data_IF_896261838415
#
_entry.id   IF_896261838415
#
_cell.length_a   1.000
_cell.length_b   1.000
_cell.length_c   1.000
_cell.angle_alpha   90.00
_cell.angle_beta   90.00
_cell.angle_gamma   90.00
#
_symmetry.space_group_name_H-M   'P 1'
#
loop_
_entity.id
_entity.type
_entity.pdbx_description
1 polymer ?
#
# COMPACT_ATOMS: atom_id res chain seq x y z
N UNK A 1 -10.51 -22.36 -13.56
CA UNK A 1 -10.00 -21.75 -12.29
C UNK A 1 -8.60 -21.27 -12.01
N UNK A 2 -8.59 -20.40 -11.73
CA UNK A 2 -7.03 -19.97 -11.44
C UNK A 2 -6.37 -20.63 -10.53
N UNK A 3 -5.43 -21.62 -11.33
CA UNK A 3 -4.23 -22.41 -11.00
C UNK A 3 -3.57 -22.15 -9.91
N UNK A 4 -3.37 -22.63 -8.52
CA UNK A 4 -2.33 -22.56 -8.02
C UNK A 4 -1.31 -22.41 -8.24
N UNK A 5 -1.02 -23.01 -9.52
CA UNK A 5 0.57 -22.88 -10.14
C UNK A 5 1.30 -21.41 -10.84
N UNK A 6 -0.27 -20.30 -11.03
CA UNK A 6 0.05 -19.17 -11.57
C UNK A 6 0.27 -18.09 -10.28
N UNK A 7 -0.49 -18.23 -9.32
CA UNK A 7 0.13 -17.85 -7.98
C UNK A 7 1.71 -17.88 -7.30
N UNK A 8 1.78 -18.84 -7.68
CA UNK A 8 3.42 -19.39 -7.40
C UNK A 8 4.66 -18.94 -8.47
N UNK A 9 4.16 -19.06 -9.68
CA UNK A 9 4.65 -18.52 -10.37
C UNK A 9 4.79 -16.84 -10.52
N UNK A 10 3.55 -15.97 -10.60
CA UNK A 10 3.70 -14.63 -10.66
C UNK A 10 4.70 -14.08 -8.93
N UNK A 11 4.46 -15.19 -7.96
CA UNK A 11 5.68 -14.68 -7.03
C UNK A 11 7.15 -14.54 -7.07
N UNK A 12 7.46 -15.38 -7.98
CA UNK A 12 8.80 -15.89 -8.27
C UNK A 12 9.16 -14.72 -9.45
N UNK A 13 8.37 -14.11 -10.22
CA UNK A 13 8.69 -12.99 -11.13
C UNK A 13 8.64 -11.94 -10.86
N UNK A 14 8.35 -11.62 -9.77
CA UNK A 14 8.52 -10.34 -8.97
C UNK A 14 9.13 -10.04 -8.49
N UNK A 15 9.95 -11.13 -7.81
CA UNK A 15 11.32 -10.97 -7.65
C UNK A 15 12.39 -10.82 -8.28
N UNK A 16 12.30 -11.24 -9.93
CA UNK A 16 13.17 -11.02 -11.15
C UNK A 16 13.82 -9.34 -11.01
N UNK A 17 12.83 -8.66 -10.60
CA UNK A 17 13.35 -7.20 -10.84
C UNK A 17 13.66 -6.71 -9.72
N UNK A 18 12.69 -6.33 -8.57
CA UNK A 18 12.98 -5.97 -7.29
C UNK A 18 12.59 -6.84 -6.79
N UNK A 19 13.56 -6.87 -4.86
CA UNK A 19 12.65 -7.66 -4.28
C UNK A 19 11.55 -7.28 -3.66
N UNK A 20 10.33 -7.70 -4.22
CA UNK A 20 9.19 -7.36 -3.95
C UNK A 20 8.58 -8.71 -2.98
N UNK A 21 8.16 -8.14 -1.78
CA UNK A 21 7.44 -9.61 -1.05
C UNK A 21 5.59 -9.77 -1.27
N UNK A 22 5.06 -11.10 -1.30
CA UNK A 22 4.32 -11.31 -1.37
C UNK A 22 3.60 -12.01 -0.19
N UNK A 23 2.50 -11.50 0.46
CA UNK A 23 2.04 -11.58 1.75
C UNK A 23 0.63 -12.68 1.31
N UNK A 24 -0.03 -13.21 2.25
CA UNK A 24 -1.58 -14.38 2.19
C UNK A 24 -1.87 -14.10 3.06
N UNK A 25 -3.04 -13.19 3.65
CA UNK A 25 -4.16 -12.97 4.60
C UNK A 25 -5.27 -13.94 4.81
N UNK A 26 -5.85 -14.07 5.69
CA UNK A 26 -7.17 -14.48 5.46
C UNK A 26 -8.45 -13.43 5.31
N UNK A 27 -10.24 -13.63 5.71
CA UNK A 27 -10.77 -12.71 5.79
C UNK A 27 -10.63 -11.50 6.99
N UNK A 28 -9.42 -11.50 8.24
CA UNK A 28 -9.89 -11.01 9.20
C UNK A 28 -8.36 -10.35 9.27
N UNK A 29 -7.25 -10.00 7.76
CA UNK A 29 -6.17 -9.78 8.24
C UNK A 29 -5.04 -10.33 8.92
N UNK A 30 -5.17 -11.53 9.03
CA UNK A 30 -4.27 -12.81 9.95
C UNK A 30 -3.48 -13.14 9.02
N UNK A 31 -2.26 -13.43 9.20
CA UNK A 31 -0.91 -13.63 8.32
C UNK A 31 -0.99 -15.62 8.22
N UNK A 32 -1.25 -15.57 6.71
CA UNK A 32 -0.89 -16.94 6.71
C UNK A 32 0.22 -17.61 6.08
N UNK A 33 0.19 -16.97 4.89
CA UNK A 33 1.90 -17.03 4.40
C UNK A 33 3.04 -15.33 3.74
N UNK A 34 3.87 -15.69 3.64
CA UNK A 34 4.70 -14.71 3.23
C UNK A 34 6.11 -15.26 2.44
N UNK A 35 6.90 -14.54 1.93
CA UNK A 35 8.27 -14.76 1.26
C UNK A 35 9.42 -13.87 1.80
N UNK A 36 8.47 -12.89 2.82
CA UNK A 36 9.23 -11.87 3.52
C UNK A 36 10.65 -12.43 4.64
N UNK A 37 11.51 -11.91 4.60
CA UNK A 37 12.46 -12.92 5.90
C UNK A 37 12.14 -11.63 7.25
N UNK A 38 11.63 -10.82 6.82
CA UNK A 38 11.43 -10.14 8.16
C UNK A 38 9.85 -9.53 8.23
N UNK A 39 9.03 -11.07 8.36
CA UNK A 39 7.28 -10.93 8.34
C UNK A 39 6.93 -10.68 9.40
N UNK A 40 7.44 -10.45 10.55
CA UNK A 40 6.59 -10.34 11.93
C UNK A 40 6.96 -8.95 11.80
N UNK A 41 8.00 -8.19 11.36
CA UNK A 41 8.17 -6.69 11.72
C UNK A 41 7.37 -6.20 10.43
N UNK A 42 7.30 -6.42 9.40
CA UNK A 42 6.55 -5.40 8.16
C UNK A 42 5.38 -5.83 7.95
N UNK A 43 4.73 -6.85 9.03
CA UNK A 43 3.30 -7.23 8.94
C UNK A 43 2.53 -6.90 10.08
N UNK A 44 3.74 -6.52 11.17
CA UNK A 44 3.02 -5.39 12.11
C UNK A 44 2.85 -3.92 11.66
N UNK A 45 3.80 -3.39 10.90
CA UNK A 45 3.78 -2.36 10.26
C UNK A 45 2.33 -2.39 9.48
N UNK A 46 2.14 -3.14 8.88
CA UNK A 46 1.07 -3.13 7.65
C UNK A 46 -0.29 -3.09 8.29
N UNK A 47 -0.73 -4.08 9.60
CA UNK A 47 -1.94 -4.12 10.08
C UNK A 47 -1.75 -2.58 10.78
N UNK A 48 -0.41 -1.66 11.27
CA UNK A 48 -0.71 -0.43 12.20
C UNK A 48 -1.25 0.54 11.33
N UNK A 49 -1.61 0.07 9.75
CA UNK A 49 -1.69 1.25 8.70
C UNK A 49 -3.25 1.59 8.94
N UNK A 50 -3.82 3.29 8.91
CA UNK A 50 -4.86 3.53 9.14
C UNK A 50 -5.51 3.36 7.74
N UNK A 51 -5.20 3.02 6.64
CA UNK A 51 -5.88 2.11 5.32
C UNK A 51 -6.67 0.91 6.26
N UNK A 52 -6.70 0.12 6.90
CA UNK A 52 -7.41 -1.08 7.39
C UNK A 52 -8.66 -0.88 7.39
N UNK A 53 -9.80 -0.26 7.98
CA UNK A 53 -10.78 -0.26 8.25
C UNK A 53 -11.33 -0.09 6.57
N UNK A 54 -10.77 0.87 5.56
CA UNK A 54 -11.11 0.87 4.34
C UNK A 54 -10.65 -0.35 2.98
N UNK A 55 -9.61 -1.04 3.78
CA UNK A 55 -9.05 -2.47 3.14
C UNK A 55 -10.04 -3.72 3.23
N UNK A 56 -10.64 -3.52 4.22
CA UNK A 56 -11.56 -4.49 4.81
C UNK A 56 -13.20 -4.25 4.36
N UNK A 57 -13.53 -2.74 4.49
CA UNK A 57 -14.72 -2.72 3.39
C UNK A 57 -14.58 -2.75 1.93
N UNK A 58 -13.81 -2.64 1.08
CA UNK A 58 -13.91 -2.89 -0.27
C UNK A 58 -13.32 -4.11 -0.27
N UNK A 59 -12.13 -4.92 -0.02
CA UNK A 59 -12.33 -6.40 0.42
C UNK A 59 -13.27 -7.27 0.34
N UNK A 60 -14.46 -6.58 1.14
CA UNK A 60 -15.91 -7.21 1.39
C UNK A 60 -16.81 -7.31 0.29
N UNK A 61 -16.77 -5.86 -0.26
CA UNK A 61 -17.46 -4.97 -1.05
C UNK A 61 -17.21 -5.96 -2.51
N UNK A 62 -15.84 -5.92 -2.41
CA UNK A 62 -15.97 -6.12 -4.51
C UNK A 62 -13.94 -6.57 -4.67
N UNK A 63 -14.05 -7.09 -5.73
CA UNK A 63 -12.36 -7.82 -6.40
C UNK A 63 -11.34 -7.13 -6.47
N UNK A 64 -12.23 -5.76 -6.58
CA UNK A 64 -11.19 -4.53 -7.44
C UNK A 64 -10.16 -4.20 -6.51
N UNK A 65 -8.85 -4.34 -7.47
CA UNK A 65 -7.57 -4.48 -6.16
C UNK A 65 -7.50 -2.44 -5.03
N UNK A 66 -6.35 -2.46 -4.78
CA UNK A 66 -6.63 -1.44 -3.88
C UNK A 66 -5.30 -1.00 -4.21
N UNK A 67 -4.46 0.00 -4.15
CA UNK A 67 -3.23 0.49 -4.10
C UNK A 67 -3.24 1.31 -2.84
N UNK A 68 -2.63 0.79 -1.72
CA UNK A 68 -2.21 1.52 -0.50
C UNK A 68 -1.45 2.33 -0.34
N UNK A 69 -1.46 3.62 0.23
CA UNK A 69 0.30 4.34 0.76
C UNK A 69 -0.20 4.87 2.11
N UNK A 70 0.92 5.10 2.78
CA UNK A 70 0.72 6.26 3.81
C UNK A 70 1.88 7.69 3.23
N UNK A 71 1.75 8.22 3.99
CA UNK A 71 3.05 9.40 3.73
C UNK A 71 3.82 9.35 3.48
N UNK A 72 4.64 8.44 3.82
CA UNK A 72 6.45 8.22 4.13
C UNK A 72 6.64 7.68 2.57
N UNK A 73 5.52 7.48 1.75
CA UNK A 73 5.88 6.93 0.75
C UNK A 73 5.79 5.49 -0.40
N UNK A 74 5.84 4.67 1.64
CA UNK A 74 5.99 3.37 1.51
C UNK A 74 4.21 2.92 0.92
N UNK A 75 4.50 1.78 0.00
CA UNK A 75 3.14 1.41 -0.87
C UNK A 75 2.99 -0.12 -0.77
N UNK A 76 1.41 -0.48 -1.11
CA UNK A 76 1.39 -1.99 -1.10
C UNK A 76 0.43 -2.33 -2.19
N UNK A 77 -0.21 -3.59 -2.70
CA UNK A 77 -1.33 -3.49 -3.75
C UNK A 77 -1.76 -4.83 -3.06
N UNK A 78 -3.01 -4.55 -2.51
CA UNK A 78 -3.84 -5.71 -2.49
C UNK A 78 -4.73 -6.42 -3.50
N UNK A 79 -5.29 -7.50 -3.60
CA UNK A 79 -6.07 -8.26 -4.25
C UNK A 79 -7.12 -9.43 -3.41
N UNK A 80 -8.13 -9.14 -3.94
CA UNK A 80 -8.88 -10.07 -2.87
C UNK A 80 -9.52 -11.13 -3.68
N UNK A 81 -9.56 -12.23 -3.24
CA UNK A 81 -9.89 -13.35 -3.15
C UNK A 81 -11.52 -13.80 -2.78
N UNK A 82 -12.40 -14.05 -3.61
CA UNK A 82 -13.99 -14.45 -2.89
C UNK A 82 -14.32 -15.76 -3.41
N UNK A 83 -14.31 -16.48 -2.53
CA UNK A 83 -15.43 -18.23 -2.13
C UNK A 83 -16.84 -17.72 -2.34
N UNK A 84 -17.44 -18.22 -2.76
CA UNK A 84 -18.94 -18.24 -2.85
C UNK A 84 -19.42 -16.73 -2.36
N UNK A 85 -19.15 -15.47 -3.25
CA UNK A 85 -18.93 -14.58 -3.25
C UNK A 85 -18.66 -13.79 -2.00
N UNK A 86 -18.02 -14.38 -1.01
CA UNK A 86 -17.66 -13.78 0.19
C UNK A 86 -15.98 -13.61 0.80
N UNK A 87 -15.36 -12.64 1.54
CA UNK A 87 -14.03 -12.61 1.37
C UNK A 87 -13.51 -13.79 1.41
N UNK A 88 -12.82 -14.35 0.53
CA UNK A 88 -11.84 -15.76 1.48
C UNK A 88 -10.21 -15.55 1.87
N UNK A 89 -9.73 -14.55 0.73
CA UNK A 89 -8.23 -14.58 1.00
C UNK A 89 -7.93 -12.85 0.34
N UNK A 90 -6.90 -12.34 1.04
CA UNK A 90 -6.29 -11.13 0.76
C UNK A 90 -4.53 -11.06 0.52
N UNK A 91 -4.42 -11.24 -1.06
CA UNK A 91 -2.75 -11.15 -1.14
C UNK A 91 -2.51 -9.70 -1.35
N UNK A 92 -1.56 -9.39 -0.72
CA UNK A 92 -0.92 -8.41 -0.76
C UNK A 92 0.60 -8.70 -1.54
N UNK A 93 0.68 -7.75 -2.15
CA UNK A 93 2.57 -7.11 -2.50
C UNK A 93 2.85 -5.75 -1.56
N UNK A 94 4.49 -5.73 -1.17
CA UNK A 94 4.60 -4.57 -0.98
C UNK A 94 5.84 -5.61 0.61
N UNK A 95 5.90 -4.29 1.44
CA UNK A 95 5.81 -3.01 1.39
C UNK A 95 6.98 -2.66 0.27
N UNK A 96 7.10 -1.44 -0.79
CA UNK A 96 8.00 -0.88 -1.58
C UNK A 96 7.71 0.42 -1.22
N UNK A 97 8.46 1.06 -1.71
CA UNK A 97 8.71 2.48 -1.98
C UNK A 97 8.37 3.24 -3.35
N UNK A 98 7.50 4.06 -3.25
CA UNK A 98 7.16 4.73 -4.59
C UNK A 98 8.27 5.51 -5.17
N UNK A 99 9.10 6.19 -4.44
CA UNK A 99 10.09 7.42 -4.63
C UNK A 99 11.22 7.01 -4.01
N UNK A 100 12.62 7.60 -4.00
CA UNK A 100 13.32 7.49 -3.33
C UNK A 100 13.25 8.35 -2.11
N UNK A 101 13.97 7.56 -0.59
CA UNK A 101 13.72 8.42 0.28
C UNK A 101 15.13 8.28 0.98
N UNK A 102 15.50 9.06 1.34
CA UNK A 102 16.86 9.08 2.03
C UNK A 102 16.58 8.18 3.39
N UNK A 103 17.59 7.49 4.32
CA UNK A 103 17.55 7.02 5.74
C UNK A 103 17.06 8.17 7.05
N UNK A 104 18.54 8.96 6.54
CA UNK A 104 17.64 10.51 7.22
C UNK A 104 15.91 10.99 7.25
N UNK A 105 16.03 11.07 6.18
CA UNK A 105 13.94 11.51 6.81
C UNK A 105 13.47 10.28 6.83
N UNK A 106 13.54 9.09 6.49
CA UNK A 106 12.97 8.16 7.47
C UNK A 106 12.83 8.23 8.89
N UNK A 107 14.17 8.49 9.50
CA UNK A 107 14.51 8.28 10.93
C UNK A 107 13.25 9.52 11.33
N UNK A 108 13.97 10.62 10.80
CA UNK A 108 12.94 11.89 11.31
C UNK A 108 10.94 11.48 10.87
N UNK A 109 11.20 11.34 10.23
CA UNK A 109 9.52 10.55 9.76
C UNK A 109 9.22 9.79 10.60
N UNK A 110 10.04 8.59 10.98
CA UNK A 110 9.44 7.82 11.87
C UNK A 110 9.35 8.16 13.36
N UNK A 111 10.36 8.94 13.66
CA UNK A 111 10.58 9.64 14.78
C UNK A 111 9.34 10.51 15.48
N UNK A 112 8.98 10.83 14.39
CA UNK A 112 8.03 11.69 14.70
C UNK A 112 6.10 11.28 14.95
N UNK A 113 6.33 10.10 14.26
CA UNK A 113 5.27 9.41 13.55
C UNK A 113 5.01 8.06 14.95
N UNK A 114 5.93 7.40 15.71
CA UNK A 114 6.28 6.59 16.60
C UNK A 114 6.12 7.55 17.99
N UNK A 115 5.41 6.44 19.06
CA UNK A 115 5.17 6.79 20.22
C UNK A 115 6.72 6.85 20.75
N UNK A 116 7.08 8.01 22.12
CA UNK A 116 8.12 8.34 22.51
C UNK A 116 8.33 6.88 23.62
N UNK A 117 7.33 5.75 23.52
CA UNK A 117 8.12 4.61 24.96
C UNK A 117 8.53 3.50 23.79
N UNK A 118 8.54 3.70 22.47
CA UNK A 118 9.15 2.60 21.58
C UNK A 118 11.01 2.75 21.87
N UNK A 119 11.44 1.88 22.26
CA UNK A 119 12.94 1.89 22.20
C UNK A 119 13.89 1.87 20.93
N UNK A 120 14.89 2.64 21.36
CA UNK A 120 15.78 3.16 20.34
C UNK A 120 16.29 1.66 19.27
N UNK A 121 16.42 1.00 20.30
CA UNK A 121 16.82 -0.46 18.81
C UNK A 121 15.87 -0.74 18.24
N UNK A 122 14.23 -0.87 18.60
CA UNK A 122 13.69 -0.80 17.44
C UNK A 122 13.19 0.49 16.43
N UNK A 123 13.26 1.41 16.82
CA UNK A 123 13.30 2.22 15.78
C UNK A 123 14.34 2.22 14.99
N UNK A 124 15.67 1.77 15.03
CA UNK A 124 17.13 1.65 14.37
C UNK A 124 16.90 0.17 13.52
N UNK A 125 16.22 -0.51 13.99
CA UNK A 125 16.17 -1.44 13.40
C UNK A 125 15.14 -1.38 12.07
N UNK A 126 13.74 -0.54 12.73
CA UNK A 126 13.21 -0.31 11.64
C UNK A 126 13.52 0.38 10.33
N UNK A 127 14.23 1.88 10.75
CA UNK A 127 14.94 2.35 9.72
C UNK A 127 15.95 1.42 8.89
N UNK A 128 16.98 0.43 9.37
CA UNK A 128 17.29 -0.32 8.69
C UNK A 128 16.69 -1.48 7.21
N UNK A 129 15.43 -2.13 8.48
CA UNK A 129 14.76 -2.99 7.14
C UNK A 129 13.70 -1.93 6.51
N UNK A 130 13.83 -0.97 6.44
CA UNK A 130 12.95 -0.15 5.79
C UNK A 130 13.92 0.48 4.70
N UNK A 131 15.25 1.10 5.12
CA UNK A 131 16.13 1.34 4.28
C UNK A 131 17.01 0.28 3.03
N UNK A 132 16.05 -1.08 3.13
CA UNK A 132 16.68 -1.85 2.21
C UNK A 132 15.23 -2.63 1.49
N UNK A 133 14.30 -1.88 1.84
CA UNK A 133 12.93 -1.80 0.46
C UNK A 133 13.32 -1.68 -1.20
N UNK A 134 12.55 -2.30 -2.12
CA UNK A 134 12.75 -1.47 -3.13
C UNK A 134 12.12 0.04 -3.26
N UNK A 135 12.85 0.22 -4.19
CA UNK A 135 11.94 1.59 -4.88
C UNK A 135 11.52 0.92 -6.07
N UNK A 136 9.50 1.02 -5.99
CA UNK A 136 8.94 0.63 -7.52
C UNK A 136 8.48 1.38 -7.58
N UNK A 137 8.28 2.11 -9.26
CA UNK A 137 7.36 3.40 -10.16
C UNK A 137 5.78 2.40 -9.74
N UNK A 138 5.01 3.64 -9.46
CA UNK A 138 3.65 3.29 -9.38
C UNK A 138 3.00 2.41 -10.64
N UNK A 139 3.73 2.75 -11.89
CA UNK A 139 3.75 2.27 -12.98
C UNK A 139 3.76 0.43 -13.30
N UNK A 140 4.83 0.24 -12.62
CA UNK A 140 5.09 -1.45 -12.20
C UNK A 140 4.39 -2.31 -11.64
N UNK A 141 3.92 -1.02 -10.04
CA UNK A 141 3.06 -1.66 -9.32
C UNK A 141 1.64 -1.72 -9.92
N UNK A 142 0.93 -0.65 -10.86
CA UNK A 142 0.09 -1.04 -11.76
C UNK A 142 -0.04 -1.97 -12.08
N UNK A 143 0.94 -2.91 -12.96
CA UNK A 143 0.87 -3.98 -14.07
C UNK A 143 1.11 -5.31 -12.81
N UNK A 144 1.51 -5.02 -11.72
CA UNK A 144 1.53 -6.46 -10.82
C UNK A 144 0.37 -6.06 -10.06
N UNK A 145 -0.13 -5.39 -9.83
CA UNK A 145 -1.88 -5.16 -9.26
C UNK A 145 -2.83 -5.88 -10.31
N UNK A 146 -2.72 -5.65 -11.50
CA UNK A 146 -3.56 -6.18 -12.85
C UNK A 146 -3.40 -7.77 -13.01
N UNK A 147 -2.06 -7.94 -13.13
CA UNK A 147 -1.42 -9.16 -13.01
C UNK A 147 -1.73 -10.56 -11.49
N UNK A 148 -1.53 -10.00 -10.58
CA UNK A 148 -1.98 -10.41 -9.75
C UNK A 148 -3.49 -10.65 -9.37
N UNK A 149 -4.21 -9.88 -9.84
CA UNK A 149 -6.09 -10.05 -10.18
C UNK A 149 -6.06 -10.94 -10.88
N UNK A 150 -5.76 -10.78 -12.18
CA UNK A 150 -5.91 -12.04 -13.05
C UNK A 150 -5.35 -13.48 -12.32
N UNK A 151 -4.25 -13.70 -11.84
CA UNK A 151 -3.90 -14.85 -10.89
C UNK A 151 -4.69 -15.53 -9.99
N UNK A 152 -5.57 -14.69 -9.24
CA UNK A 152 -6.52 -14.29 -8.55
C UNK A 152 -7.70 -14.56 -8.39
N UNK A 153 -8.36 -14.05 -9.62
CA UNK A 153 -10.08 -13.87 -9.75
C UNK A 153 -10.32 -14.29 -11.54
N UNK A 154 -9.26 -14.30 -12.41
CA UNK A 154 -9.11 -14.77 -13.78
C UNK A 154 -9.87 -14.37 -14.63
N UNK A 155 -10.16 -13.01 -14.26
CA UNK A 155 -10.77 -11.51 -15.15
C UNK A 155 -9.47 -10.49 -14.90
N UNK A 156 -9.73 -10.13 -16.20
CA UNK A 156 -9.36 -9.12 -16.43
C UNK A 156 -9.41 -7.15 -16.33
N UNK A 157 -8.61 -6.61 -15.43
CA UNK A 157 -9.07 -5.09 -15.92
C UNK A 157 -8.21 -4.17 -16.20
N UNK A 158 -8.97 -2.92 -16.68
CA UNK A 158 -8.04 -1.91 -16.77
C UNK A 158 -7.52 -0.96 -15.39
N UNK A 159 -6.09 -0.44 -16.05
CA UNK A 159 -5.90 -0.14 -14.64
C UNK A 159 -6.74 1.28 -14.01
N UNK A 160 -7.63 1.98 -14.32
CA UNK A 160 -8.52 3.09 -14.24
C UNK A 160 -9.25 2.28 -13.30
N UNK A 161 -9.82 0.75 -13.17
CA UNK A 161 -10.38 -0.17 -12.02
C UNK A 161 -9.71 0.04 -10.77
N UNK A 162 -8.77 0.04 -10.46
CA UNK A 162 -8.15 -0.20 -9.37
C UNK A 162 -8.05 1.28 -8.38
N UNK A 163 -8.90 0.53 -7.48
CA UNK A 163 -8.93 1.40 -5.84
C UNK A 163 -7.97 2.14 -5.61
N UNK A 164 -7.65 3.24 -4.81
CA UNK A 164 -6.75 3.85 -4.49
C UNK A 164 -6.93 4.79 -2.95
N UNK A 165 -6.11 3.92 -1.81
CA UNK A 165 -6.23 4.15 -0.64
C UNK A 165 -4.59 5.03 0.20
N UNK A 166 -5.30 6.22 0.53
CA UNK A 166 -4.25 7.23 1.25
C UNK A 166 -4.28 7.27 2.53
N UNK A 167 -3.39 6.86 3.52
CA UNK A 167 -3.31 7.13 4.69
C UNK A 167 -2.04 8.21 5.18
N UNK A 168 -2.11 8.85 6.46
CA UNK A 168 -1.17 9.92 7.15
C UNK A 168 -0.07 9.42 7.54
N UNK A 169 -0.06 8.05 8.03
CA UNK A 169 0.55 7.40 9.10
C UNK A 169 0.31 5.79 9.34
N UNK A 170 0.66 5.63 10.42
CA UNK A 170 0.63 4.25 11.96
C UNK A 170 -0.67 4.66 12.93
N UNK A 171 -1.13 4.18 12.83
CA UNK A 171 -1.82 4.21 13.85
C UNK A 171 -1.56 3.28 15.63
N UNK A 172 -1.73 4.91 16.37
CA UNK A 172 -1.44 4.23 17.95
C UNK A 172 -2.46 3.41 18.49
N UNK A 173 -1.68 2.28 19.57
CA UNK A 173 -2.76 1.06 20.26
C UNK A 173 -2.82 2.38 21.38
N UNK A 174 -4.50 2.92 20.81
CA UNK A 174 -4.78 4.01 21.98
C UNK A 174 -6.31 3.30 22.09
N UNK A 175 -7.22 2.99 23.18
CA UNK A 175 -8.45 3.06 23.47
C UNK A 175 -9.55 3.83 22.38
N UNK A 176 -10.47 2.98 22.27
CA UNK A 176 -11.63 3.58 21.67
C UNK A 176 -12.34 5.05 21.29
N UNK A 177 -12.61 5.30 20.05
CA UNK A 177 -13.17 6.59 19.91
C UNK A 177 -12.35 7.86 19.36
N UNK A 178 -11.90 7.79 17.81
CA UNK A 178 -11.87 8.60 17.43
C UNK A 178 -12.66 9.23 16.25
N UNK A 179 -13.50 9.44 15.47
CA UNK A 179 -14.72 9.38 14.28
C UNK A 179 -13.86 9.92 12.99
N UNK A 180 -13.04 9.21 12.68
CA UNK A 180 -11.73 9.12 12.05
C UNK A 180 -12.71 9.15 10.44
N UNK A 181 -13.52 9.64 10.08
CA UNK A 181 -13.93 9.97 8.18
C UNK A 181 -12.61 9.79 7.66
N UNK A 182 -12.96 8.60 6.56
CA UNK A 182 -12.04 8.49 5.64
C UNK A 182 -11.67 9.81 4.87
N UNK A 183 -10.66 10.55 4.47
CA UNK A 183 -10.17 11.42 3.56
C UNK A 183 -10.15 11.00 2.64
N UNK A 184 -11.57 11.77 1.42
CA UNK A 184 -11.94 11.36 0.26
C UNK A 184 -10.91 11.97 -0.64
N UNK A 185 -10.90 11.35 -1.69
CA UNK A 185 -9.56 11.46 -3.02
C UNK A 185 -9.65 13.14 -3.32
N UNK A 186 -10.73 13.89 -3.35
CA UNK A 186 -10.96 14.95 -3.63
C UNK A 186 -10.29 15.82 -2.41
N UNK A 187 -10.47 15.84 -1.06
CA UNK A 187 -9.45 16.34 -0.20
C UNK A 187 -8.47 16.45 -0.53
N UNK A 188 -7.63 15.57 -1.27
CA UNK A 188 -6.01 14.92 -1.27
C UNK A 188 -6.20 16.42 -2.67
N UNK A 189 -6.43 15.86 -3.31
CA UNK A 189 -6.65 17.12 -4.73
C UNK A 189 -6.30 18.60 -4.11
N UNK A 190 -7.40 18.69 -3.55
CA UNK A 190 -7.97 20.62 -3.14
C UNK A 190 -6.15 20.86 -2.06
N UNK A 191 -6.08 19.48 -1.27
CA UNK A 191 -5.07 20.19 -0.33
C UNK A 191 -3.81 20.59 -1.04
N UNK A 192 -3.69 19.67 -2.03
CA UNK A 192 -2.35 19.60 -3.20
C UNK A 192 -2.37 21.14 -3.86
N UNK A 193 -3.27 21.75 -4.17
CA UNK A 193 -4.05 22.61 -4.92
C UNK A 193 -3.88 24.02 -4.04
N UNK A 194 -4.04 23.67 -2.88
CA UNK A 194 -4.21 24.63 -1.99
C UNK A 194 -2.77 25.02 -1.56
N UNK A 195 -1.90 24.20 -1.06
CA UNK A 195 -0.52 24.14 -1.09
C UNK A 195 0.27 24.73 -1.93
N UNK A 196 0.22 24.24 -3.65
CA UNK A 196 0.68 24.65 -4.69
C UNK A 196 0.54 26.87 -4.78
N UNK A 197 -0.78 26.88 -4.29
CA UNK A 197 -1.18 28.14 -4.14
C UNK A 197 -0.98 29.02 -3.14
N UNK A 198 -0.44 28.46 -2.40
CA UNK A 198 0.71 29.29 -0.60
C UNK A 198 1.90 28.97 -1.08
N UNK A 199 2.48 28.50 -2.10
CA UNK A 199 3.84 28.14 -1.53
C UNK A 199 4.31 27.29 -0.69
N UNK A 200 3.43 26.60 -0.02
CA UNK A 200 4.20 25.90 0.64
C UNK A 200 5.21 24.47 0.67
N UNK A 201 6.56 24.43 0.40
CA UNK A 201 7.47 23.60 0.04
C UNK A 201 7.66 22.19 0.66
N UNK A 202 6.75 22.47 1.47
CA UNK A 202 6.39 20.80 2.27
C UNK A 202 5.42 19.86 1.03
N UNK A 203 5.79 19.93 -0.07
CA UNK A 203 5.13 19.06 -0.95
C UNK A 203 5.31 17.66 -1.19
N UNK A 204 6.70 17.15 -0.64
CA UNK A 204 7.00 15.51 -0.57
C UNK A 204 5.45 15.00 -0.19
N UNK A 205 5.53 14.87 1.04
CA UNK A 205 4.37 14.22 1.70
C UNK A 205 3.25 13.94 0.86
N UNK A 206 2.82 15.13 0.39
CA UNK A 206 1.41 15.19 -0.73
C UNK A 206 1.55 14.37 -2.44
N UNK A 207 3.23 14.88 -2.78
CA UNK A 207 3.18 14.41 -3.86
C UNK A 207 4.10 12.62 -4.28
N UNK A 208 4.08 11.94 -3.09
CA UNK A 208 4.52 10.64 -3.33
C UNK A 208 2.64 10.14 -3.28
N UNK A 209 1.41 10.95 -2.45
CA UNK A 209 0.34 9.98 -3.29
C UNK A 209 -0.09 10.74 -4.36
N UNK A 210 0.11 12.07 -5.43
CA UNK A 210 -0.06 12.69 -6.19
C UNK A 210 0.45 11.67 -6.99
N UNK A 211 2.10 11.13 -7.14
CA UNK A 211 2.41 10.13 -8.28
C UNK A 211 1.52 8.45 -8.31
N UNK A 212 0.63 8.02 -7.16
CA UNK A 212 0.20 6.77 -7.43
C UNK A 212 -1.53 7.70 -8.00
N UNK A 213 -1.81 8.79 -7.77
CA UNK A 213 -2.86 9.72 -8.09
C UNK A 213 -2.37 9.92 -10.10
N UNK A 214 -1.14 10.67 -10.19
CA UNK A 214 -1.03 10.42 -12.03
C UNK A 214 -1.19 9.65 -13.24
N UNK A 215 -0.78 8.52 -12.04
CA UNK A 215 -1.67 7.19 -13.55
C UNK A 215 -2.87 6.84 -13.51
N UNK A 216 -3.69 7.65 -12.74
CA UNK A 216 -5.15 7.67 -13.00
C UNK A 216 -5.56 8.82 -14.26
N UNK A 217 -4.97 10.00 -13.79
CA UNK A 217 -5.03 11.30 -15.00
C UNK A 217 -4.60 11.20 -16.48
N UNK A 218 -3.31 10.46 -16.59
CA UNK A 218 -2.87 10.27 -17.72
C UNK A 218 -3.38 9.23 -18.82
N UNK A 219 -4.03 8.59 -18.53
CA UNK A 219 -4.55 7.29 -19.01
C UNK A 219 -6.24 8.48 -19.27
N UNK A 220 -6.53 9.35 -19.03
CA UNK A 220 -8.08 9.90 -19.47
C UNK A 220 -8.02 10.85 -20.61
N UNK A 221 -6.34 11.23 -21.16
CA UNK A 221 -6.51 11.96 -22.24
C UNK A 221 -6.22 11.34 -23.41
N UNK A 222 -6.18 9.94 -23.82
CA UNK A 222 -5.88 8.93 -24.85
C UNK A 222 -7.18 8.64 -25.32
N UNK A 223 -9.01 8.83 -24.78
CA UNK A 223 -9.56 8.83 -25.34
C UNK A 223 -10.71 9.95 -25.55
N UNK A 224 -9.67 10.83 -26.88
CA UNK A 224 -10.76 11.74 -27.01
C UNK A 224 -10.26 11.78 -28.57
#
# INVERSE_FOLDING_TARGET
MPDQNNLALFRELITCGDELYSWQYNDQLVLLDSNCPQKELLDTIFRRCEFQPRLLTQARASSVPLMLSISLGLVWVAVFEKSEGLLSKIHVIGPAFSALVSPEKLAVELGESYPAEASLAYKQELVRILAELPVISSMVLTRYALMLHYCVNGDKLAASDIGISLSHGFTEPRSEESDNKPRSLWMVEEELLNRIRTGDLQFGKILNSANILQNRFSMRFQDT
#
